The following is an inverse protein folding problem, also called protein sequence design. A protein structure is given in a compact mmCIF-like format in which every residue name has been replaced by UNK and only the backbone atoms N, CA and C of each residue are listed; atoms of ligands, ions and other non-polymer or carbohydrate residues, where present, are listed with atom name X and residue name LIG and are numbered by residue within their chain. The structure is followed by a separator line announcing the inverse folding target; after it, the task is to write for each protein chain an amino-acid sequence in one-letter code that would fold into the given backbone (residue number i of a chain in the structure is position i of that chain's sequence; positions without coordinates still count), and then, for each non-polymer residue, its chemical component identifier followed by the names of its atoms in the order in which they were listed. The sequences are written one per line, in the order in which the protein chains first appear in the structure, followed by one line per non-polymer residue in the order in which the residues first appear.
data_IF_100241135868
#
_entry.id   IF_100241135868
#
_cell.length_a   1.000
_cell.length_b   1.000
_cell.length_c   1.000
_cell.angle_alpha   90.00
_cell.angle_beta   90.00
_cell.angle_gamma   90.00
#
_symmetry.space_group_name_H-M   'P 1'
#
loop_
_entity.id
_entity.type
_entity.pdbx_description
1 polymer ?
#
# COMPACT_ATOMS: atom_id res chain seq x y z
N UNK A 1 1.37 -17.54 2.02
CA UNK A 1 1.15 -16.19 2.56
C UNK A 1 0.94 -15.11 1.98
N UNK A 2 0.29 -14.25 2.56
CA UNK A 2 0.52 -12.65 1.95
C UNK A 2 1.43 -11.65 2.65
N UNK A 3 2.27 -11.08 1.25
CA UNK A 3 3.43 -9.96 1.86
C UNK A 3 2.72 -8.65 1.48
N UNK A 4 2.91 -7.96 2.33
CA UNK A 4 2.86 -6.45 2.64
C UNK A 4 3.29 -5.45 1.15
N UNK A 5 3.25 -5.04 0.61
CA UNK A 5 3.62 -3.49 -0.39
C UNK A 5 3.83 -2.20 -0.27
N UNK A 6 4.20 -1.90 0.68
CA UNK A 6 4.24 0.03 1.34
C UNK A 6 4.59 0.74 -0.18
N UNK A 7 3.66 0.96 -0.79
CA UNK A 7 4.42 2.33 -1.96
C UNK A 7 4.84 3.67 -1.31
N UNK A 8 5.73 4.04 -1.32
CA UNK A 8 6.88 5.12 -1.17
C UNK A 8 7.63 5.86 -1.76
N UNK A 9 7.58 5.70 -3.06
CA UNK A 9 8.37 6.30 -4.10
C UNK A 9 8.25 7.48 -4.54
N UNK A 10 6.91 8.47 -4.74
CA UNK A 10 6.50 9.61 -4.66
C UNK A 10 7.57 10.68 -4.90
N UNK A 11 7.48 12.00 -5.42
CA UNK A 11 8.50 13.04 -5.06
C UNK A 11 7.46 13.75 -3.76
N UNK A 12 6.29 13.76 -3.47
CA UNK A 12 5.94 14.45 -2.36
C UNK A 12 5.83 16.02 -2.50
N UNK A 13 6.03 16.59 -4.05
CA UNK A 13 6.30 17.75 -3.89
C UNK A 13 5.63 19.18 -3.76
N UNK A 14 4.15 18.61 -3.29
CA UNK A 14 3.17 19.79 -3.12
C UNK A 14 3.62 19.57 -1.40
N UNK A 15 4.07 18.41 -0.77
CA UNK A 15 4.13 18.39 1.09
C UNK A 15 5.34 19.17 1.34
N UNK A 16 6.26 19.00 0.29
CA UNK A 16 8.11 19.62 0.47
C UNK A 16 8.82 19.11 1.35
N UNK A 17 8.32 17.73 1.50
CA UNK A 17 9.14 17.05 2.08
C UNK A 17 8.50 15.04 2.13
N UNK A 18 9.21 14.09 2.67
CA UNK A 18 8.76 13.35 2.18
C UNK A 18 7.85 12.60 2.95
N UNK A 19 6.60 12.08 2.52
CA UNK A 19 5.49 11.87 3.27
C UNK A 19 5.64 10.55 4.45
N UNK A 20 6.46 9.59 4.07
CA UNK A 20 6.59 8.55 4.74
C UNK A 20 6.93 9.02 5.79
N UNK A 21 7.89 10.39 6.37
CA UNK A 21 8.48 10.40 7.76
C UNK A 21 7.43 11.81 8.13
N UNK A 22 6.30 12.59 7.67
CA UNK A 22 5.20 13.22 8.18
C UNK A 22 4.85 12.69 9.63
N UNK A 23 4.88 13.53 10.49
CA UNK A 23 4.35 12.77 12.02
C UNK A 23 2.74 12.72 11.99
N UNK A 24 2.14 11.69 12.95
CA UNK A 24 1.07 11.40 13.04
C UNK A 24 0.92 10.89 14.10
N UNK A 25 0.39 11.40 15.53
CA UNK A 25 0.00 11.30 16.85
C UNK A 25 1.25 10.50 17.54
N UNK A 26 2.66 10.89 17.43
CA UNK A 26 4.28 10.45 17.65
C UNK A 26 4.91 9.55 16.95
N UNK A 27 4.22 9.13 16.00
CA UNK A 27 4.84 8.13 14.79
C UNK A 27 4.79 9.00 13.37
N UNK A 28 5.61 8.32 12.20
CA UNK A 28 5.74 9.13 11.34
C UNK A 28 4.63 7.64 10.98
N UNK A 29 4.22 8.48 9.06
CA UNK A 29 3.11 8.10 8.68
C UNK A 29 3.45 6.18 8.12
N UNK A 30 5.29 6.03 8.19
CA UNK A 30 5.15 4.40 7.77
C UNK A 30 5.23 4.10 8.49
N UNK A 31 5.90 4.22 10.22
CA UNK A 31 5.52 3.73 11.70
C UNK A 31 4.61 3.12 11.52
N UNK A 32 3.44 4.21 11.46
CA UNK A 32 1.79 3.81 11.81
C UNK A 32 1.18 2.62 10.95
N UNK A 33 1.88 2.81 9.32
CA UNK A 33 1.30 1.93 8.26
C UNK A 33 2.16 0.35 8.73
N UNK A 34 3.09 0.46 9.34
CA UNK A 34 4.03 -0.38 9.75
C UNK A 34 3.65 -1.22 10.72
N UNK A 35 3.22 -0.84 11.91
CA UNK A 35 2.56 -0.88 12.93
C UNK A 35 1.13 -1.44 12.83
N UNK A 36 0.19 -1.16 11.98
CA UNK A 36 -1.08 -1.92 11.90
C UNK A 36 -1.09 -2.93 11.02
N UNK A 37 -0.26 -2.95 9.49
CA UNK A 37 0.06 -4.09 9.09
C UNK A 37 0.61 -5.15 10.34
N UNK A 38 1.52 -4.92 10.86
CA UNK A 38 1.92 -6.14 12.05
C UNK A 38 0.95 -6.59 12.42
N UNK A 39 0.27 -5.30 13.54
CA UNK A 39 -1.39 -5.60 14.14
C UNK A 39 -2.36 -6.26 13.60
N UNK A 40 -2.37 -6.35 12.51
CA UNK A 40 -3.47 -6.92 11.65
C UNK A 40 -2.68 -8.30 10.98
N UNK A 41 -1.31 -8.88 11.14
CA UNK A 41 -0.98 -9.85 11.16
C UNK A 41 -0.23 -10.37 9.82
N UNK A 42 0.22 -9.52 9.58
CA UNK A 42 1.28 -9.38 7.93
C UNK A 42 2.74 -9.86 8.42
N UNK A 43 3.12 -10.77 8.49
CA UNK A 43 4.57 -11.55 8.53
C UNK A 43 5.69 -10.51 8.17
N UNK A 44 5.32 -10.36 6.77
CA UNK A 44 6.77 -10.09 5.71
C UNK A 44 6.02 -8.45 4.97
N UNK A 45 6.84 -7.01 5.21
CA UNK A 45 6.23 -6.35 4.83
C UNK A 45 7.36 -5.98 3.79
N UNK A 46 7.41 -5.02 2.41
CA UNK A 46 8.44 -4.45 1.62
C UNK A 46 7.62 -2.91 1.45
N UNK A 47 8.88 -1.98 2.30
CA UNK A 47 8.39 -0.80 1.42
C UNK A 47 9.03 -0.20 0.50
N UNK A 48 8.36 0.05 -0.37
CA UNK A 48 9.64 0.12 -2.25
C UNK A 48 9.18 2.05 -2.03
N UNK A 49 10.77 2.37 -1.66
CA UNK A 49 11.07 3.95 -1.97
C UNK A 49 11.50 4.33 -3.82
N UNK A 50 11.73 5.48 -3.30
CA UNK A 50 11.87 6.06 -4.95
C UNK A 50 12.73 7.48 -4.89
N UNK A 51 11.92 8.34 -4.85
CA UNK A 51 12.64 10.10 -4.40
C UNK A 51 13.29 10.33 -3.02
N UNK A 52 14.07 10.37 -2.55
CA UNK A 52 15.06 10.50 -1.38
C UNK A 52 15.12 9.18 -0.59
N UNK A 53 15.61 8.33 -1.67
CA UNK A 53 15.50 6.54 -0.91
C UNK A 53 15.95 7.00 0.15
N UNK A 54 17.57 7.09 0.27
CA UNK A 54 18.50 7.40 1.30
C UNK A 54 18.27 7.73 2.43
N UNK A 55 17.49 9.20 2.46
CA UNK A 55 17.01 9.82 3.37
C UNK A 55 15.79 9.32 3.98
N UNK A 56 15.23 8.26 3.59
CA UNK A 56 13.67 7.51 4.31
C UNK A 56 14.40 6.40 4.64
N UNK A 57 15.27 5.37 3.92
CA UNK A 57 15.76 4.52 4.44
C UNK A 57 16.60 4.57 6.09
N UNK A 58 17.75 5.88 5.92
CA UNK A 58 18.17 5.52 7.32
C UNK A 58 17.22 6.11 8.24
N UNK A 59 15.87 6.81 8.31
CA UNK A 59 15.06 6.99 9.17
C UNK A 59 14.09 5.66 9.65
N UNK A 60 14.30 4.88 8.40
CA UNK A 60 13.28 3.77 8.98
C UNK A 60 14.06 2.86 9.15
N UNK A 61 15.09 2.64 9.80
CA UNK A 61 16.41 1.30 8.96
C UNK A 61 15.95 0.37 10.49
N UNK A 62 15.39 0.86 11.80
CA UNK A 62 15.08 0.11 13.16
C UNK A 62 13.18 -0.95 12.69
N UNK A 63 12.93 -0.30 11.83
CA UNK A 63 11.35 -0.95 11.15
C UNK A 63 12.07 -1.87 10.92
N UNK A 64 10.67 -3.06 11.27
CA UNK A 64 10.85 -5.03 10.75
C UNK A 64 10.35 -4.98 8.86
N UNK A 65 11.17 -4.60 8.52
CA UNK A 65 10.43 -3.68 6.90
C UNK A 65 11.84 -4.51 5.68
N UNK A 66 11.52 -4.97 4.60
CA UNK A 66 12.55 -4.87 3.52
C UNK A 66 12.01 -3.86 2.40
N UNK A 67 13.53 -3.21 2.44
CA UNK A 67 13.51 -1.93 1.63
C UNK A 67 13.90 -2.44 0.39
N UNK A 68 13.10 -2.07 -0.82
CA UNK A 68 13.17 -2.10 -2.50
C UNK A 68 13.59 -0.31 -3.02
N UNK A 69 14.93 -0.18 -3.98
CA UNK A 69 14.55 0.79 -4.57
C UNK A 69 14.02 0.85 -5.43
N UNK A 70 12.78 2.22 -6.21
CA UNK A 70 12.67 2.14 -7.89
C UNK A 70 13.46 3.46 -8.34
N UNK A 71 14.29 3.20 -9.04
CA UNK A 71 15.07 3.92 -9.82
C UNK A 71 14.49 5.15 -10.62
N UNK A 72 13.31 3.96 -10.88
CA UNK A 72 12.19 4.72 -12.62
C UNK A 72 10.81 5.30 -11.92
N UNK A 73 10.87 5.69 -10.34
CA UNK A 73 9.89 5.95 -9.86
C UNK A 73 8.63 6.82 -10.60
N UNK A 74 9.87 7.79 -11.85
CA UNK A 74 9.05 8.91 -12.56
C UNK A 74 8.34 8.08 -13.53
N UNK A 75 7.88 6.71 -14.12
CA UNK A 75 7.06 5.97 -14.65
C UNK A 75 5.42 6.19 -13.47
N UNK A 76 5.20 6.31 -12.72
CA UNK A 76 4.70 6.73 -11.66
C UNK A 76 4.26 5.45 -11.00
N UNK A 77 3.05 5.21 -9.89
CA UNK A 77 3.29 4.46 -9.36
C UNK A 77 3.22 2.74 -8.94
N UNK A 78 2.94 1.99 -10.42
CA UNK A 78 2.98 1.16 -10.97
C UNK A 78 4.07 0.45 -11.18
N UNK A 79 4.82 1.67 -11.49
CA UNK A 79 6.21 1.00 -11.47
C UNK A 79 7.03 0.51 -10.37
N UNK A 80 6.70 1.02 -9.38
CA UNK A 80 7.36 0.76 -7.96
C UNK A 80 6.45 -0.54 -7.87
N UNK A 81 4.63 -0.60 -7.77
CA UNK A 81 4.36 -2.37 -7.21
C UNK A 81 5.57 -3.12 -8.09
N UNK A 82 5.71 -2.93 -9.35
CA UNK A 82 6.57 -3.71 -10.55
C UNK A 82 7.67 -4.42 -10.12
N UNK A 83 8.52 -3.54 -9.14
CA UNK A 83 9.86 -3.81 -8.83
C UNK A 83 9.80 -4.65 -7.45
N UNK A 84 8.48 -4.86 -6.19
CA UNK A 84 8.18 -5.61 -5.44
C UNK A 84 7.52 -6.79 -6.23
N UNK A 85 6.78 -6.80 -7.45
CA UNK A 85 6.42 -7.44 -7.83
C UNK A 85 7.44 -8.72 -8.68
N UNK A 86 8.44 -8.29 -9.29
CA UNK A 86 9.57 -9.12 -9.61
C UNK A 86 10.32 -9.58 -8.55
N UNK A 87 10.52 -9.16 -7.23
CA UNK A 87 11.42 -9.06 -6.11
C UNK A 87 10.34 -10.51 -5.30
N UNK A 88 9.66 -10.24 -5.76
CA UNK A 88 8.34 -11.85 -5.20
C UNK A 88 7.90 -12.76 -6.21
N UNK A 89 8.37 -12.41 -7.13
CA UNK A 89 8.23 -13.71 -7.98
C UNK A 89 8.83 -15.05 -8.10
N UNK A 90 10.31 -14.51 -7.18
CA UNK A 90 11.23 -15.56 -6.88
C UNK A 90 10.46 -16.48 -6.10
N UNK A 91 9.82 -15.69 -5.01
CA UNK A 91 9.33 -16.59 -3.43
C UNK A 91 8.35 -17.40 -3.90
N UNK A 92 8.02 -18.58 -3.89
CA UNK A 92 6.89 -19.49 -3.85
C UNK A 92 5.68 -19.71 -2.82
N UNK A 93 6.29 -19.30 -1.58
CA UNK A 93 5.39 -18.97 -0.57
C UNK A 93 5.33 -17.89 -0.43
N UNK A 94 4.83 -16.76 -0.94
CA UNK A 94 4.22 -15.67 -1.43
C UNK A 94 2.68 -15.90 -2.25
N UNK A 95 1.68 -15.67 -1.61
CA UNK A 95 0.26 -16.61 -2.22
C UNK A 95 -0.35 -15.10 -2.64
N UNK A 96 0.40 -13.89 -2.55
CA UNK A 96 -0.60 -12.77 -2.22
C UNK A 96 -0.07 -11.76 -2.14
N UNK A 97 -0.32 -10.33 -2.67
CA UNK A 97 0.75 -9.00 -1.97
C UNK A 97 -0.75 -8.11 -1.63
N UNK A 98 -0.25 -7.85 -0.26
CA UNK A 98 -1.35 -6.82 -0.14
C UNK A 98 -0.72 -5.23 -0.21
N UNK A 99 -1.30 -4.53 -1.29
CA UNK A 99 -0.62 -2.84 -1.85
C UNK A 99 -1.34 -1.48 -0.97
N UNK A 100 -1.02 -1.32 -0.15
CA UNK A 100 -0.93 -0.02 0.69
C UNK A 100 0.12 1.26 0.00
N UNK A 101 -0.71 2.68 0.08
CA UNK A 101 0.37 4.00 -0.22
C UNK A 101 0.25 4.55 0.73
N UNK A 102 1.40 4.85 1.14
CA UNK A 102 1.99 5.95 1.98
C UNK A 102 1.70 6.98 2.60
N UNK A 103 0.38 7.78 1.32
CA UNK A 103 -0.21 8.39 1.64
C UNK A 103 -1.44 8.64 2.43
N UNK A 104 -1.64 7.19 2.76
CA UNK A 104 -2.88 6.78 3.82
C UNK A 104 -2.35 6.37 4.86
N UNK A 105 -2.25 7.25 5.95
CA UNK A 105 -1.89 6.83 6.75
C UNK A 105 -2.69 6.41 8.16
N UNK A 106 -3.70 6.54 7.78
CA UNK A 106 -5.40 5.86 8.34
C UNK A 106 -5.48 4.50 7.41
N UNK A 107 -4.78 3.48 8.28
CA UNK A 107 -5.25 1.87 8.17
C UNK A 107 -5.52 1.09 9.61
N UNK A 108 -6.48 0.35 9.58
CA UNK A 108 -7.04 -0.15 10.59
C UNK A 108 -6.78 -2.01 10.44
N UNK A 109 -6.04 -2.02 11.66
CA UNK A 109 -5.71 -3.36 12.03
C UNK A 109 -6.84 -4.52 11.99
N UNK A 110 -7.66 -4.53 12.22
CA UNK A 110 -8.79 -4.90 12.20
C UNK A 110 -9.33 -5.12 10.90
N UNK A 111 -9.50 -4.18 9.77
CA UNK A 111 -9.91 -4.13 8.88
C UNK A 111 -8.36 -5.40 7.81
N UNK A 112 -6.98 -5.03 8.12
CA UNK A 112 -6.25 -5.80 7.26
C UNK A 112 -6.48 -7.03 7.79
N UNK A 113 -6.29 -7.76 9.07
CA UNK A 113 -6.86 -9.22 9.43
C UNK A 113 -7.78 -9.25 8.44
N UNK A 114 -9.10 -8.89 8.97
CA UNK A 114 -10.23 -9.63 7.74
C UNK A 114 -10.44 -9.48 6.47
N UNK A 115 -9.19 -8.41 5.77
CA UNK A 115 -8.83 -8.55 4.68
C UNK A 115 -8.41 -10.00 3.99
N UNK A 116 -7.37 -10.45 4.74
CA UNK A 116 -6.56 -11.52 4.86
C UNK A 116 -7.42 -12.60 5.46
N UNK A 117 -7.98 -12.88 6.35
CA UNK A 117 -8.63 -14.01 6.17
C UNK A 117 -9.89 -14.01 5.26
N UNK A 118 -10.68 -13.02 4.45
CA UNK A 118 -11.31 -13.24 3.35
C UNK A 118 -10.62 -13.58 2.16
N UNK A 119 -9.58 -13.71 2.08
CA UNK A 119 -8.56 -13.69 0.73
C UNK A 119 -8.06 -15.25 0.95
N UNK A 120 -8.06 -15.73 2.06
CA UNK A 120 -7.69 -17.11 2.11
C UNK A 120 -8.74 -17.97 1.91
N UNK A 121 -9.92 -16.95 2.43
CA UNK A 121 -11.24 -18.18 3.23
C UNK A 121 -12.21 -18.33 1.24
N UNK A 122 -11.65 -17.40 0.48
CA UNK A 122 -12.25 -17.23 -0.53
C UNK A 122 -11.65 -17.64 -1.96
N UNK A 123 -12.44 -17.77 -3.03
CA UNK A 123 -11.79 -18.01 -4.26
C UNK A 123 -10.96 -16.44 -5.36
N UNK A 124 -11.80 -15.50 -4.68
CA UNK A 124 -11.50 -14.58 -5.11
C UNK A 124 -9.72 -13.97 -5.31
N UNK A 125 -9.85 -13.28 -6.39
CA UNK A 125 -8.15 -12.81 -6.69
C UNK A 125 -7.81 -11.32 -6.58
N UNK A 126 -9.19 -10.98 -6.11
CA UNK A 126 -8.78 -9.40 -6.10
C UNK A 126 -9.25 -9.22 -4.22
N UNK A 127 -8.93 -8.47 -3.24
CA UNK A 127 -9.80 -7.85 -1.95
C UNK A 127 -9.27 -6.80 -1.89
N UNK A 128 -10.50 -5.22 -1.71
CA UNK A 128 -10.16 -4.23 -2.12
C UNK A 128 -11.78 -4.22 -0.66
N UNK A 129 -11.44 -3.23 0.05
CA UNK A 129 -12.44 -2.51 0.93
C UNK A 129 -12.84 -1.34 0.06
N UNK A 130 -14.17 -0.95 0.97
CA UNK A 130 -14.99 0.01 0.31
C UNK A 130 -16.02 0.26 1.29
N UNK A 131 -15.82 2.16 1.47
CA UNK A 131 -16.33 2.86 2.44
C UNK A 131 -17.48 3.97 1.42
N UNK A 132 -18.81 3.99 1.50
CA UNK A 132 -19.85 4.57 1.16
C UNK A 132 -19.58 4.74 -0.26
N UNK A 133 -19.73 3.01 -1.47
CA UNK A 133 -19.38 2.91 -2.38
C UNK A 133 -17.92 3.18 -3.20
N UNK A 134 -17.04 3.64 -2.42
CA UNK A 134 -16.10 4.00 -2.79
C UNK A 134 -14.83 3.40 -2.58
N UNK A 135 -14.26 2.68 -3.33
CA UNK A 135 -13.13 1.85 -3.16
C UNK A 135 -11.94 2.45 -2.54
N UNK A 136 -10.87 1.89 -1.66
CA UNK A 136 -10.02 2.20 -1.22
C UNK A 136 -8.55 1.49 -0.96
N UNK A 137 -7.75 1.97 0.09
CA UNK A 137 -6.39 1.11 0.55
C UNK A 137 -6.74 0.24 2.25
N UNK A 138 -6.35 -0.90 1.80
CA UNK A 138 -5.24 -1.62 1.14
C UNK A 138 -5.96 -2.27 0.45
N UNK A 139 -4.89 -2.98 -0.94
CA UNK A 139 -5.53 -3.94 -2.20
C UNK A 139 -5.50 -5.20 -1.68
N UNK A 140 -5.92 -6.00 -1.74
CA UNK A 140 -4.92 -7.30 -1.98
C UNK A 140 -4.96 -8.16 -3.29
N UNK A 141 -4.39 -8.46 -3.76
CA UNK A 141 -3.61 -9.21 -5.44
C UNK A 141 -3.45 -10.07 -5.13
N UNK A 142 -4.44 -11.42 -5.69
CA UNK A 142 -3.40 -12.78 -5.54
C UNK A 142 -2.53 -12.72 -6.38
N UNK A 143 -1.32 -13.80 -6.34
CA UNK A 143 -0.26 -14.08 -7.11
C UNK A 143 -0.90 -14.51 -8.49
N UNK A 144 -1.60 -14.95 -8.59
CA UNK A 144 -2.10 -15.25 -10.24
C UNK A 144 -2.47 -13.91 -10.74
N UNK A 145 -2.31 -12.77 -10.75
CA UNK A 145 -2.35 -11.51 -10.88
C UNK A 145 -1.13 -10.55 -11.60
N UNK A 146 -0.14 -11.14 -10.64
CA UNK A 146 1.11 -10.81 -10.70
C UNK A 146 1.74 -10.54 -12.05
N UNK A 147 1.15 -11.53 -13.20
CA UNK A 147 1.37 -11.26 -14.76
C UNK A 147 0.92 -10.29 -15.28
N UNK A 148 -0.66 -9.73 -14.73
CA UNK A 148 -1.39 -9.32 -15.51
C UNK A 148 -0.99 -7.56 -14.95
N UNK A 149 0.05 -7.67 -13.80
CA UNK A 149 -0.02 -6.47 -13.00
C UNK A 149 1.12 -5.58 -13.81
N UNK A 150 2.00 -7.06 -13.88
CA UNK A 150 3.61 -6.44 -14.67
C UNK A 150 3.55 -6.51 -16.02
N UNK A 151 1.78 -6.60 -16.32
CA UNK A 151 1.79 -5.75 -18.20
C UNK A 151 0.95 -5.00 -18.18
N UNK A 152 0.80 -4.60 -17.10
CA UNK A 152 -0.42 -3.43 -17.16
C UNK A 152 -0.31 -2.53 -17.85
N UNK A 153 -0.83 -1.67 -18.17
CA UNK A 153 -0.58 0.08 -18.66
C UNK A 153 -0.51 0.80 -17.95
N UNK A 154 0.96 1.42 -18.09
CA UNK A 154 1.99 2.32 -16.72
C UNK A 154 0.50 3.66 -16.70
N UNK A 155 -0.01 4.45 -17.83
CA UNK A 155 -0.94 5.27 -17.35
C UNK A 155 -2.40 5.25 -16.63
N UNK A 156 -2.92 3.46 -16.84
CA UNK A 156 -3.87 3.16 -16.05
C UNK A 156 -3.35 2.15 -14.82
N UNK A 157 -2.26 1.92 -14.72
CA UNK A 157 -1.75 1.39 -13.07
C UNK A 157 -2.47 0.07 -12.82
N UNK A 158 -2.72 0.05 -11.56
CA UNK A 158 -3.63 -1.52 -11.22
C UNK A 158 -4.47 -1.40 -11.08
N UNK A 159 -4.77 -0.35 -10.99
CA UNK A 159 -6.86 0.29 -11.67
C UNK A 159 -7.24 -0.55 -13.11
N UNK A 160 -6.63 -0.84 -13.61
CA UNK A 160 -6.66 -1.00 -15.05
C UNK A 160 -6.61 -3.02 -14.81
N UNK A 161 -6.31 -3.68 -13.67
CA UNK A 161 -6.34 -4.63 -13.66
C UNK A 161 -7.52 -5.35 -12.62
N UNK A 162 -7.93 -4.44 -11.66
CA UNK A 162 -8.94 -4.74 -11.01
C UNK A 162 -10.48 -4.28 -11.53
N UNK A 163 -10.38 -3.75 -12.67
CA UNK A 163 -11.96 -3.21 -13.69
C UNK A 163 -11.74 -4.02 -14.61
N UNK A 164 -10.29 -4.79 -14.95
CA UNK A 164 -10.43 -6.49 -15.62
C UNK A 164 -10.84 -7.71 -15.21
N UNK A 165 -10.90 -7.40 -13.99
CA UNK A 165 -11.42 -8.44 -12.79
C UNK A 165 -12.09 -8.64 -11.88
N UNK A 166 -13.48 -7.86 -12.22
CA UNK A 166 -14.51 -7.05 -11.41
C UNK A 166 -15.30 -8.27 -11.03
N UNK A 167 -15.63 -9.73 -11.44
CA UNK A 167 -15.86 -10.77 -11.14
C UNK A 167 -14.79 -11.33 -10.00
N UNK A 168 -13.64 -11.25 -10.14
CA UNK A 168 -12.74 -11.98 -9.38
C UNK A 168 -12.50 -10.89 -8.27
N UNK A 169 -13.34 -10.01 -7.73
CA UNK A 169 -12.61 -8.85 -6.95
C UNK A 169 -13.82 -9.24 -6.04
N UNK A 170 -13.47 -9.33 -4.69
CA UNK A 170 -14.14 -9.47 -3.16
C UNK A 170 -14.16 -7.74 -2.22
N UNK A 171 -15.15 -7.23 -2.78
CA UNK A 171 -15.37 -5.78 -1.70
C UNK A 171 -16.08 -6.27 -0.28
N UNK A 172 -15.08 -5.32 0.77
CA UNK A 172 -15.46 -5.69 1.90
C UNK A 172 -15.68 -3.81 2.53
N UNK A 173 -16.69 -4.03 3.40
CA UNK A 173 -17.49 -2.35 3.50
C UNK A 173 -16.49 -2.56 4.82
N UNK A 174 -15.81 -0.98 4.74
CA UNK A 174 -15.06 -0.95 5.78
C UNK A 174 -15.93 0.32 6.38
N UNK A 175 -15.93 0.59 7.74
CA UNK A 175 -16.41 1.58 8.50
C UNK A 175 -15.89 2.97 8.89
N UNK A 176 -14.69 3.16 8.67
CA UNK A 176 -14.08 3.69 8.39
C UNK A 176 -13.29 4.72 7.16
N UNK A 177 -13.56 5.44 6.87
CA UNK A 177 -13.05 6.54 6.22
C UNK A 177 -11.97 6.53 5.60
N UNK A 178 -10.96 5.84 6.39
CA UNK A 178 -9.44 6.74 6.35
C UNK A 178 -8.98 6.17 5.19
N UNK A 179 -9.67 4.70 4.33
CA UNK A 179 -9.66 4.00 3.79
C UNK A 179 -9.33 4.69 2.45
N UNK A 180 -10.26 5.41 2.22
CA UNK A 180 -10.48 6.46 1.07
C UNK A 180 -9.53 7.74 0.77
N UNK A 181 -8.81 8.53 2.41
CA UNK A 181 -8.36 9.44 2.77
C UNK A 181 -6.51 9.72 2.97
N UNK A 182 -6.23 10.33 1.34
CA UNK A 182 -4.76 10.46 0.89
C UNK A 182 -4.45 12.31 1.76
N UNK A 183 -3.17 11.98 2.15
CA UNK A 183 -2.98 13.22 2.54
C UNK A 183 -1.71 13.67 1.86
N UNK A 184 -2.24 14.29 0.81
CA UNK A 184 -1.61 14.84 -0.47
C UNK A 184 -0.70 16.34 -0.09
N UNK A 185 -1.44 16.98 0.14
CA UNK A 185 -1.34 18.73 0.60
C UNK A 185 -0.98 18.92 2.04
N UNK A 186 -0.44 19.96 2.43
CA UNK A 186 -0.30 20.89 3.46
C UNK A 186 -1.63 21.13 4.23
N UNK A 187 -2.51 21.42 3.47
CA UNK A 187 -4.04 21.98 4.21
C UNK A 187 -4.71 20.28 4.55
N UNK A 188 -4.56 19.39 3.81
CA UNK A 188 -5.09 17.77 3.99
C UNK A 188 -4.16 17.63 5.49
N UNK A 189 -3.06 17.92 5.27
CA UNK A 189 -2.34 17.27 6.52
C UNK A 189 -2.65 18.16 7.79
N UNK A 190 -2.88 19.44 7.50
CA UNK A 190 -3.30 20.40 8.77
C UNK A 190 -4.72 19.99 9.66
N UNK A 191 -5.67 19.89 7.99
CA UNK A 191 -7.03 19.37 8.90
C UNK A 191 -7.68 18.11 9.40
N UNK A 192 -6.59 17.30 8.93
CA UNK A 192 -6.87 15.64 9.31
C UNK A 192 -5.54 15.17 10.41
N UNK A 193 -4.25 15.62 10.34
CA UNK A 193 -3.51 15.27 11.21
C UNK A 193 -3.01 15.93 12.46
N UNK A 194 -3.37 17.35 11.99
CA UNK A 194 -2.79 18.39 13.35
C UNK A 194 -3.56 19.12 14.06
N UNK A 195 -5.12 18.54 13.68
CA UNK A 195 -6.41 18.93 14.15
C UNK A 195 -6.34 18.60 15.33
N UNK A 196 -5.85 19.77 16.24
CA UNK A 196 -5.82 20.00 17.88
C UNK A 196 -5.14 21.13 18.13
#
# INVERSE_FOLDING_TARGET
MIVAVVLSAGESSRMGRAKALLPIEGQTFIERIVGALKQGGIERIIVVLGFNAEEIRRQIVGLPVEILVNTQYKLGQLSSLQVALRHLDADKSCAGTMVHLVDHPYIDPKLVKLMVQRFDESAYSIVVPRHQGKRGHPVIFSRKLFGALLGAPMDQGAKAVVNAHRDATLEIDAEDAGITLDIDTPELYRQHVKGD
#
